data_IF_926706739189
#
_entry.id   IF_926706739189
#
_cell.length_a   1.000
_cell.length_b   1.000
_cell.length_c   1.000
_cell.angle_alpha   90.00
_cell.angle_beta   90.00
_cell.angle_gamma   90.00
#
_symmetry.space_group_name_H-M   'P 1'
#
loop_
_entity.id
_entity.type
_entity.pdbx_description
1 polymer ?
#
# COMPACT_ATOMS: atom_id res chain seq x y z
N UNK A 1 2.19 2.94 -17.24
CA UNK A 1 3.12 2.26 -15.97
C UNK A 1 4.09 2.49 -15.33
N UNK A 2 4.02 3.57 -14.70
CA UNK A 2 5.38 3.84 -13.81
C UNK A 2 5.80 3.22 -12.84
N UNK A 3 6.76 2.49 -12.87
CA UNK A 3 7.09 1.67 -11.28
C UNK A 3 8.58 1.55 -11.45
N UNK A 4 8.54 2.08 -9.87
CA UNK A 4 9.88 2.10 -9.08
C UNK A 4 11.42 1.28 -9.11
N UNK A 5 10.84 0.23 -9.42
CA UNK A 5 11.33 -1.73 -9.45
C UNK A 5 11.32 -2.23 -10.68
N UNK A 6 11.54 -3.58 -10.53
CA UNK A 6 11.63 -3.82 -11.98
C UNK A 6 10.56 -4.91 -11.89
N UNK A 7 10.28 -5.54 -13.12
CA UNK A 7 9.21 -6.79 -13.41
C UNK A 7 9.08 -7.62 -11.99
N UNK A 8 10.02 -8.63 -11.91
CA UNK A 8 10.31 -9.21 -10.64
C UNK A 8 9.69 -8.82 -9.09
N UNK A 9 9.93 -7.53 -9.16
CA UNK A 9 9.27 -6.67 -7.94
C UNK A 9 7.80 -6.26 -8.15
N UNK A 10 7.15 -6.46 -8.80
CA UNK A 10 5.64 -5.70 -9.51
C UNK A 10 4.77 -6.63 -8.58
N UNK A 11 3.94 -6.19 -7.84
CA UNK A 11 3.01 -6.86 -7.07
C UNK A 11 1.68 -7.77 -8.13
N UNK A 12 1.76 -7.52 -9.29
CA UNK A 12 0.60 -7.77 -9.88
C UNK A 12 1.00 -9.23 -9.74
N UNK A 13 -0.39 -9.99 -10.36
CA UNK A 13 -0.03 -10.95 -11.47
C UNK A 13 0.15 -11.45 -12.63
N UNK A 14 0.83 -12.24 -12.79
CA UNK A 14 2.17 -11.96 -14.42
C UNK A 14 0.84 -12.16 -15.28
N UNK A 15 -0.23 -12.43 -15.29
CA UNK A 15 -1.77 -12.79 -16.34
C UNK A 15 -1.97 -11.44 -16.97
N UNK A 16 -2.21 -10.36 -15.12
CA UNK A 16 -2.75 -9.31 -15.59
C UNK A 16 -1.80 -8.08 -16.18
N UNK A 17 -0.29 -7.85 -15.82
CA UNK A 17 0.41 -7.76 -16.63
C UNK A 17 0.24 -7.66 -18.13
N UNK A 18 0.80 -9.24 -18.53
CA UNK A 18 0.94 -9.95 -19.99
C UNK A 18 -0.50 -9.07 -20.51
N UNK A 19 -1.68 -9.25 -19.99
CA UNK A 19 -3.05 -8.80 -20.38
C UNK A 19 -2.94 -6.93 -20.86
N UNK A 20 -2.50 -6.46 -19.48
CA UNK A 20 -2.46 -4.86 -19.74
C UNK A 20 -1.29 -4.72 -21.26
N UNK A 21 -0.55 -5.02 -21.30
CA UNK A 21 0.71 -5.19 -22.51
C UNK A 21 0.10 -5.81 -23.98
N UNK A 22 -0.90 -6.51 -23.73
CA UNK A 22 -1.82 -6.60 -25.02
C UNK A 22 -2.44 -5.66 -25.33
N UNK A 23 -3.20 -5.30 -24.69
CA UNK A 23 -3.65 -3.74 -24.37
C UNK A 23 -3.42 -2.55 -25.07
N UNK A 24 -2.02 -2.75 -24.78
CA UNK A 24 -0.96 -1.46 -25.42
C UNK A 24 -0.69 -0.70 -24.10
N UNK A 25 -0.85 -0.54 -22.63
CA UNK A 25 0.13 -0.41 -21.64
C UNK A 25 1.22 -0.61 -21.42
N UNK A 26 2.05 0.40 -21.73
CA UNK A 26 3.15 0.47 -21.59
C UNK A 26 3.82 0.36 -20.11
N UNK A 27 4.74 -0.01 -19.35
CA UNK A 27 5.26 -0.28 -18.54
C UNK A 27 6.83 0.60 -18.34
N UNK A 28 6.92 1.32 -17.27
CA UNK A 28 8.41 2.08 -17.42
C UNK A 28 9.11 1.62 -15.83
N UNK A 29 9.84 0.52 -16.31
CA UNK A 29 10.09 0.46 -14.80
C UNK A 29 11.21 1.17 -14.32
N UNK A 30 11.48 0.54 -13.26
CA UNK A 30 12.97 1.53 -12.55
C UNK A 30 12.67 2.97 -12.99
N UNK A 31 12.00 3.30 -12.68
CA UNK A 31 11.56 4.64 -12.79
C UNK A 31 10.55 5.29 -11.87
N UNK A 32 10.84 6.27 -11.11
CA UNK A 32 9.89 7.15 -10.19
C UNK A 32 9.27 8.20 -10.21
N UNK A 33 8.31 8.78 -9.96
CA UNK A 33 7.38 9.93 -10.06
C UNK A 33 8.15 11.29 -9.20
N UNK A 34 8.60 12.48 -9.24
CA UNK A 34 9.13 13.28 -8.61
C UNK A 34 8.12 14.37 -8.32
N UNK A 35 7.66 14.62 -9.62
CA UNK A 35 6.65 15.94 -9.64
C UNK A 35 5.72 16.10 -10.54
N UNK A 36 4.56 16.38 -10.60
CA UNK A 36 3.41 16.48 -11.86
C UNK A 36 3.55 17.96 -11.78
N UNK A 37 3.48 18.44 -13.37
CA UNK A 37 3.80 19.86 -13.81
C UNK A 37 2.46 19.84 -14.29
N UNK A 38 2.46 21.20 -14.32
CA UNK A 38 1.34 22.01 -15.00
C UNK A 38 1.51 22.78 -15.80
N UNK A 39 0.25 23.04 -17.17
CA UNK A 39 0.38 24.40 -17.91
C UNK A 39 -0.13 25.55 -17.32
N UNK A 40 -0.31 26.61 -18.63
CA UNK A 40 -0.74 28.12 -17.63
C UNK A 40 -2.26 28.03 -16.69
N UNK A 41 -3.03 26.93 -17.59
CA UNK A 41 -4.48 27.19 -17.02
C UNK A 41 -4.87 25.88 -15.94
N UNK A 42 -3.46 25.21 -15.26
CA UNK A 42 -3.28 24.15 -14.25
C UNK A 42 -3.91 22.56 -14.64
N UNK A 43 -3.78 22.56 -16.18
CA UNK A 43 -4.21 20.86 -16.26
C UNK A 43 -2.94 20.41 -16.24
N UNK A 44 -3.09 19.33 -16.07
CA UNK A 44 -1.36 18.29 -15.97
C UNK A 44 -1.07 18.12 -17.55
N UNK A 45 0.65 18.69 -17.71
CA UNK A 45 1.01 18.82 -18.94
C UNK A 45 2.26 17.61 -19.47
N UNK A 46 2.74 16.99 -18.23
CA UNK A 46 3.58 16.22 -17.78
C UNK A 46 3.71 15.67 -16.50
N UNK A 47 4.95 14.41 -16.55
CA UNK A 47 4.96 13.85 -15.42
C UNK A 47 6.73 13.61 -15.43
N UNK A 48 7.21 14.66 -14.20
CA UNK A 48 9.03 14.59 -13.99
C UNK A 48 9.59 13.26 -13.31
N UNK A 49 10.17 12.67 -13.73
CA UNK A 49 10.71 10.99 -13.25
C UNK A 49 12.20 11.00 -12.76
N UNK A 50 12.87 10.28 -12.47
CA UNK A 50 13.68 9.94 -11.75
C UNK A 50 14.38 8.21 -12.29
N UNK A 51 15.21 7.99 -12.64
CA UNK A 51 15.79 7.23 -12.74
C UNK A 51 15.64 6.32 -11.54
N UNK A 52 15.68 4.95 -11.84
CA UNK A 52 16.28 3.98 -10.40
C UNK A 52 16.90 2.98 -11.09
N UNK A 53 17.75 2.38 -9.36
CA UNK A 53 18.38 1.29 -9.42
C UNK A 53 18.40 0.37 -8.64
N UNK A 54 18.66 -0.64 -8.54
CA UNK A 54 18.13 -1.95 -7.60
C UNK A 54 19.38 -2.27 -6.87
N UNK A 55 19.48 -1.78 -5.16
CA UNK A 55 20.02 -2.15 -4.12
C UNK A 55 19.91 -3.79 -3.75
N UNK A 56 20.60 -3.71 -2.74
CA UNK A 56 20.05 -5.47 -1.91
C UNK A 56 18.81 -5.32 -1.74
N UNK A 57 17.88 -6.29 -1.13
CA UNK A 57 16.77 -7.28 -1.05
C UNK A 57 16.95 -6.56 0.42
N UNK A 58 15.60 -6.14 0.78
CA UNK A 58 15.17 -5.67 2.06
C UNK A 58 14.73 -6.47 2.82
N UNK A 59 14.25 -6.56 3.84
CA UNK A 59 14.12 -7.75 5.14
C UNK A 59 12.47 -8.82 4.02
N UNK A 60 12.10 -8.11 3.15
CA UNK A 60 10.68 -8.56 2.24
C UNK A 60 11.17 -9.78 1.11
N UNK A 61 12.71 -9.60 0.80
CA UNK A 61 13.14 -10.21 0.27
C UNK A 61 13.25 -8.91 -1.51
N UNK A 62 12.52 -8.10 -1.27
CA UNK A 62 12.31 -6.90 -2.66
C UNK A 62 13.91 -5.96 -2.70
N UNK A 63 13.86 -6.01 -3.78
CA UNK A 63 15.50 -5.59 -3.84
C UNK A 63 14.60 -3.80 -3.58
N UNK A 64 15.81 -2.66 -2.93
CA UNK A 64 15.24 -1.69 -2.28
C UNK A 64 15.81 -0.84 -3.72
N UNK A 65 14.87 0.37 -3.85
CA UNK A 65 14.93 1.41 -4.77
C UNK A 65 16.01 2.43 -4.50
N UNK A 66 17.02 2.68 -5.69
CA UNK A 66 17.97 3.56 -5.28
C UNK A 66 17.69 4.35 -6.25
N UNK A 67 17.96 6.03 -6.02
CA UNK A 67 17.11 7.17 -7.11
C UNK A 67 18.92 7.22 -7.62
N UNK A 68 19.30 7.26 -9.21
CA UNK A 68 20.32 7.62 -9.86
C UNK A 68 20.21 8.62 -9.89
N UNK A 69 21.35 9.64 -9.29
CA UNK A 69 21.19 11.12 -9.19
C UNK A 69 21.34 11.43 -10.49
N UNK A 70 20.72 13.34 -10.63
CA UNK A 70 21.05 13.28 -12.14
C UNK A 70 20.14 13.20 -13.51
N UNK A 71 19.44 11.90 -13.38
CA UNK A 71 18.53 10.96 -14.34
C UNK A 71 17.01 11.86 -14.84
N UNK A 72 16.55 13.19 -13.95
CA UNK A 72 15.73 13.27 -14.19
C UNK A 72 15.14 13.73 -15.28
N UNK A 73 13.96 12.92 -15.84
CA UNK A 73 13.27 13.42 -17.25
C UNK A 73 11.82 13.79 -17.21
N UNK A 74 11.45 14.36 -18.24
CA UNK A 74 9.57 14.76 -18.15
C UNK A 74 9.43 13.86 -19.44
N UNK A 75 8.02 13.26 -19.35
CA UNK A 75 7.31 12.77 -19.53
C UNK A 75 6.16 13.29 -20.13
N UNK A 76 5.45 13.71 -20.92
CA UNK A 76 4.34 14.16 -21.45
C UNK A 76 3.23 13.37 -20.88
N UNK A 77 2.33 14.09 -20.13
CA UNK A 77 0.91 13.28 -19.85
C UNK A 77 -0.37 14.27 -20.16
N UNK A 78 -1.23 14.25 -19.94
CA UNK A 78 -2.24 14.65 -19.81
C UNK A 78 -3.49 14.47 -18.43
N UNK A 79 -2.90 12.80 -18.13
CA UNK A 79 -3.75 12.30 -16.57
C UNK A 79 -2.32 11.99 -15.61
N UNK A 80 -2.71 11.65 -14.53
CA UNK A 80 -2.08 11.11 -13.59
C UNK A 80 -2.64 10.71 -12.80
N UNK A 81 -3.06 9.70 -12.44
CA UNK A 81 -3.53 8.88 -11.74
C UNK A 81 -2.78 7.76 -10.48
N UNK A 82 -2.81 8.39 -9.66
CA UNK A 82 -2.01 7.67 -7.98
C UNK A 82 -2.46 6.37 -7.56
N UNK A 83 -1.47 5.42 -8.09
CA UNK A 83 -1.93 4.25 -7.95
C UNK A 83 -0.83 3.15 -6.67
N UNK A 84 -0.54 4.18 -5.88
CA UNK A 84 0.61 3.79 -4.69
C UNK A 84 0.44 3.17 -3.67
N UNK A 85 -1.30 2.55 -3.08
CA UNK A 85 -2.05 1.68 -2.42
C UNK A 85 -2.42 2.71 -1.06
N UNK A 86 -2.82 2.64 -0.20
CA UNK A 86 -3.90 3.29 1.07
C UNK A 86 -3.39 2.97 2.05
N UNK A 87 -2.87 4.10 3.08
CA UNK A 87 -2.80 4.35 4.47
C UNK A 87 -3.71 3.79 5.24
N UNK A 88 -3.18 3.10 6.24
CA UNK A 88 -3.98 2.81 7.54
C UNK A 88 -5.16 4.51 7.89
N UNK A 89 -6.36 4.27 8.33
CA UNK A 89 -6.97 5.53 8.92
C UNK A 89 -6.90 5.42 10.26
N UNK A 90 -5.83 6.08 11.06
CA UNK A 90 -5.72 6.25 12.26
C UNK A 90 -6.48 7.35 13.22
N UNK A 91 -7.58 7.36 12.67
CA UNK A 91 -8.86 8.05 13.28
C UNK A 91 -9.35 7.32 14.32
N UNK A 92 -9.16 6.09 14.83
CA UNK A 92 -10.12 5.35 15.96
C UNK A 92 -8.52 5.49 16.85
N UNK A 93 -7.51 5.16 16.42
CA UNK A 93 -5.95 5.10 17.56
C UNK A 93 -6.03 6.71 18.04
N UNK A 94 -6.06 7.82 17.20
CA UNK A 94 -6.08 9.01 17.67
C UNK A 94 -6.89 9.74 18.39
N UNK A 95 -8.21 9.28 18.37
CA UNK A 95 -9.23 9.09 19.58
C UNK A 95 -9.82 8.57 20.42
N UNK A 96 -8.81 7.54 20.62
CA UNK A 96 -9.43 6.45 21.58
C UNK A 96 -8.27 6.32 22.31
N UNK A 97 -8.31 7.00 23.64
CA UNK A 97 -7.10 7.26 24.70
C UNK A 97 -6.55 5.52 25.04
N UNK A 98 -5.35 5.40 25.65
CA UNK A 98 -4.78 4.43 25.50
C UNK A 98 -5.07 2.71 24.92
N UNK A 99 -5.53 3.45 23.39
CA UNK A 99 -5.78 1.94 21.95
C UNK A 99 -4.20 2.27 21.66
N UNK A 100 -3.34 1.02 21.81
CA UNK A 100 -2.17 0.77 21.36
C UNK A 100 -2.24 0.48 19.73
N UNK A 101 -1.12 1.30 18.51
CA UNK A 101 -1.05 0.74 17.52
C UNK A 101 -0.25 -0.31 17.77
N UNK A 102 -0.03 -1.61 16.52
CA UNK A 102 0.91 -2.26 16.04
C UNK A 102 1.32 -1.39 15.08
N UNK A 103 3.26 -2.68 14.65
CA UNK A 103 4.24 -2.13 14.33
C UNK A 103 3.65 -1.50 12.43
N UNK A 104 2.84 -1.54 12.09
CA UNK A 104 2.65 -1.46 10.85
C UNK A 104 1.45 0.04 10.80
N UNK A 105 1.10 0.63 11.75
CA UNK A 105 0.40 1.66 12.49
C UNK A 105 -0.97 1.26 12.47
N UNK A 106 -1.71 0.41 12.43
CA UNK A 106 -2.84 -0.55 12.42
C UNK A 106 -3.59 -0.72 14.08
N UNK A 107 -4.82 -1.18 14.25
CA UNK A 107 -4.73 -1.44 15.63
C UNK A 107 -3.73 -2.93 16.11
N UNK A 108 -3.55 -2.40 17.12
CA UNK A 108 -2.71 -3.64 18.01
C UNK A 108 -3.92 -4.88 18.55
N UNK A 109 -3.90 -5.83 18.54
CA UNK A 109 -4.21 -7.24 18.42
C UNK A 109 -3.55 -7.85 18.79
N UNK A 110 -3.92 -9.01 19.68
CA UNK A 110 -3.24 -10.28 19.74
C UNK A 110 -4.07 -11.49 18.89
N UNK A 111 -3.66 -12.93 19.20
CA UNK A 111 -4.08 -14.00 18.25
C UNK A 111 -5.59 -13.90 18.71
N UNK A 112 -6.01 -13.39 19.58
CA UNK A 112 -7.49 -13.58 19.77
C UNK A 112 -8.62 -12.49 19.24
N UNK A 113 -7.92 -11.85 18.27
CA UNK A 113 -7.84 -10.16 17.97
C UNK A 113 -8.44 -9.38 19.09
N UNK A 114 -8.55 -9.35 20.40
CA UNK A 114 -8.68 -8.40 21.50
C UNK A 114 -7.44 -7.81 21.26
N UNK A 115 -8.06 -6.49 21.65
CA UNK A 115 -7.08 -5.55 22.03
C UNK A 115 -6.28 -4.93 23.30
N UNK A 116 -5.01 -4.38 23.57
CA UNK A 116 -5.07 -3.75 24.78
C UNK A 116 -5.74 -2.78 25.79
N UNK A 117 -6.93 -2.66 25.50
CA UNK A 117 -8.02 -2.31 25.95
C UNK A 117 -9.61 -3.40 26.18
N UNK A 118 -9.86 -3.79 27.67
CA UNK A 118 -10.96 -4.90 27.85
C UNK A 118 -11.74 -4.45 26.98
N UNK A 119 -12.21 -5.79 26.57
CA UNK A 119 -13.96 -5.09 26.25
C UNK A 119 -13.90 -4.63 24.22
N UNK A 120 -12.70 -4.19 23.85
CA UNK A 120 -12.53 -4.01 22.47
C UNK A 120 -11.87 -4.85 21.68
N UNK A 121 -12.28 -5.50 20.57
CA UNK A 121 -11.62 -6.34 19.54
C UNK A 121 -11.83 -5.86 18.06
N UNK A 122 -10.82 -6.25 16.90
CA UNK A 122 -10.76 -5.19 16.18
C UNK A 122 -9.51 -6.61 15.05
N UNK A 123 -10.22 -6.10 13.76
CA UNK A 123 -9.77 -7.37 12.84
C UNK A 123 -10.00 -6.39 11.25
N UNK A 124 -9.58 -7.04 10.13
CA UNK A 124 -9.67 -7.37 8.81
C UNK A 124 -8.50 -5.68 8.97
N UNK A 125 -8.94 -4.85 7.91
CA UNK A 125 -7.86 -4.08 7.11
C UNK A 125 -7.54 -3.31 8.26
N UNK A 126 -7.99 -2.47 9.51
CA UNK A 126 -7.89 -1.92 10.60
C UNK A 126 -6.73 -2.42 11.29
N UNK A 127 -6.64 -3.76 11.23
CA UNK A 127 -5.69 -4.48 12.11
C UNK A 127 -4.10 -4.44 10.64
N UNK A 128 -4.44 -4.91 9.86
CA UNK A 128 -3.65 -5.53 9.07
C UNK A 128 -2.98 -4.97 7.79
N UNK A 129 -4.02 -3.99 7.45
CA UNK A 129 -3.81 -3.01 6.18
C UNK A 129 -4.58 -3.53 5.18
N UNK A 130 -4.94 -2.96 3.67
CA UNK A 130 -6.02 -3.54 3.02
C UNK A 130 -5.32 -4.52 2.65
N UNK A 131 -6.28 -5.59 1.98
CA UNK A 131 -6.09 -7.26 1.99
C UNK A 131 -7.27 -7.43 1.43
N UNK A 132 -7.61 -8.62 1.15
CA UNK A 132 -8.60 -9.38 0.54
C UNK A 132 -9.84 -9.38 1.40
N UNK A 133 -11.05 -9.25 0.66
CA UNK A 133 -12.24 -9.47 1.09
C UNK A 133 -12.47 -11.14 2.33
N UNK A 134 -11.75 -12.05 1.43
CA UNK A 134 -11.46 -12.78 2.57
C UNK A 134 -11.00 -13.14 3.76
N UNK A 135 -9.61 -12.31 3.56
CA UNK A 135 -9.35 -12.07 5.03
C UNK A 135 -9.79 -11.23 5.83
N UNK A 136 -10.71 -10.21 5.43
CA UNK A 136 -11.38 -9.26 6.77
C UNK A 136 -12.31 -10.02 7.09
N UNK A 137 -13.07 -10.78 6.33
CA UNK A 137 -14.49 -11.69 6.84
C UNK A 137 -13.68 -12.86 7.92
N UNK A 138 -12.59 -13.45 7.60
CA UNK A 138 -12.10 -14.61 8.40
C UNK A 138 -11.71 -13.77 9.50
N UNK A 139 -11.32 -12.57 10.09
CA UNK A 139 -10.49 -11.69 10.65
C UNK A 139 -12.10 -11.32 11.88
N UNK A 140 -13.22 -11.12 11.28
CA UNK A 140 -14.44 -10.47 11.39
C UNK A 140 -15.20 -11.90 12.37
N UNK A 141 -14.58 -13.09 11.81
CA UNK A 141 -15.40 -14.33 12.05
C UNK A 141 -14.30 -14.84 13.55
N UNK A 142 -13.21 -14.34 13.24
CA UNK A 142 -12.13 -14.62 14.71
C UNK A 142 -12.59 -13.73 16.07
N UNK A 143 -12.78 -12.61 15.75
CA UNK A 143 -13.16 -11.43 16.58
C UNK A 143 -14.82 -12.04 17.16
N UNK A 144 -15.47 -12.10 16.36
CA UNK A 144 -17.15 -12.41 16.77
C UNK A 144 -16.84 -14.00 17.95
N UNK A 145 -15.77 -14.63 17.26
CA UNK A 145 -15.74 -16.06 18.30
C UNK A 145 -15.11 -15.71 19.44
N UNK A 146 -13.97 -14.70 19.99
CA UNK A 146 -13.24 -13.97 21.09
C UNK A 146 -14.70 -13.36 21.80
N UNK A 147 -15.30 -12.57 21.22
CA UNK A 147 -16.20 -11.59 21.84
C UNK A 147 -17.46 -12.78 22.46
N UNK A 148 -17.80 -13.55 21.82
CA UNK A 148 -18.54 -14.67 22.38
C UNK A 148 -18.06 -14.95 23.88
N UNK A 149 -16.96 -15.81 23.27
CA UNK A 149 -16.22 -16.18 24.77
C UNK A 149 -16.10 -15.17 25.94
N UNK A 150 -15.86 -13.94 25.49
CA UNK A 150 -15.71 -13.40 26.53
C UNK A 150 -16.62 -12.10 27.56
N UNK A 151 -18.22 -12.86 26.71
CA UNK A 151 -19.38 -12.69 27.49
C UNK A 151 -19.95 -13.90 28.21
N UNK A 152 -19.37 -15.11 27.68
CA UNK A 152 -19.91 -16.58 28.17
C UNK A 152 -18.63 -16.94 29.41
N UNK A 153 -18.40 -15.93 29.93
CA UNK A 153 -17.04 -16.25 30.81
C UNK A 153 -17.78 -16.70 32.15
#
# INVERSE_FOLDING_TARGET
>A
VIYRRSMAELPARAEEVHHAMEEGVEFKLLNNPVQILGDENGNVRAIECVEMELGEPDASGRRKPIVKEGSNFELPVDMVIMSIGTKLNTLILDTTENLEANKKGGIGTDDDAATNRDGIFAGGDAVTGAATVIKAMGAGKKAAASIDRYFNK
#
